data_IF_574659365282
#
_entry.id   IF_574659365282
#
_cell.length_a   1.000
_cell.length_b   1.000
_cell.length_c   1.000
_cell.angle_alpha   90.00
_cell.angle_beta   90.00
_cell.angle_gamma   90.00
#
_symmetry.space_group_name_H-M   'P 1'
#
loop_
_entity.id
_entity.type
_entity.pdbx_description
1 polymer ?
#
# COMPACT_ATOMS: atom_id res chain seq x y z
N UNK A 1 -3.94 19.61 23.85
CA UNK A 1 -2.96 19.65 23.22
C UNK A 1 -3.43 18.96 21.43
N UNK A 2 -2.69 18.89 20.36
CA UNK A 2 -3.35 19.10 19.31
C UNK A 2 -4.08 17.84 19.05
N UNK A 3 -5.33 17.95 18.53
CA UNK A 3 -6.25 16.78 18.00
C UNK A 3 -5.89 16.15 16.83
N UNK A 4 -4.77 16.70 16.47
CA UNK A 4 -4.00 16.50 14.79
C UNK A 4 -3.82 14.30 15.14
N UNK A 5 -4.35 14.26 14.30
CA UNK A 5 -3.77 12.74 13.62
C UNK A 5 -2.54 12.61 13.01
N UNK A 6 -1.58 12.04 14.20
CA UNK A 6 -0.29 11.02 13.75
C UNK A 6 0.18 10.25 12.75
N UNK A 7 -1.25 8.86 13.00
CA UNK A 7 -1.24 8.01 12.54
C UNK A 7 -2.13 8.10 11.08
N UNK A 8 -1.08 7.66 9.81
CA UNK A 8 -2.06 7.22 8.55
C UNK A 8 -2.17 5.86 8.42
N UNK A 9 -3.57 5.32 7.85
CA UNK A 9 -3.98 4.14 7.62
C UNK A 9 -4.14 4.11 5.94
N UNK A 10 -3.79 3.53 4.97
CA UNK A 10 -4.12 3.95 3.24
C UNK A 10 -4.66 2.64 2.97
N UNK A 11 -5.17 2.80 2.22
CA UNK A 11 -5.92 1.29 0.83
C UNK A 11 -5.36 2.43 -0.32
N UNK A 12 -4.36 1.46 -0.85
CA UNK A 12 -4.52 1.73 -2.64
C UNK A 12 -5.03 0.70 -3.39
N UNK A 13 -4.65 1.48 -4.81
CA UNK A 13 -5.36 0.73 -5.71
C UNK A 13 -4.67 -0.78 -5.96
N UNK A 14 -4.89 -1.74 -6.03
CA UNK A 14 -6.59 -1.88 -6.82
C UNK A 14 -7.08 -2.71 -5.72
N UNK A 15 -8.23 -2.53 -4.66
CA UNK A 15 -8.83 -2.51 -3.62
C UNK A 15 -10.29 -2.41 -4.03
N UNK A 16 -11.57 -3.71 -4.02
CA UNK A 16 -12.62 -3.13 -4.63
C UNK A 16 -13.28 -1.66 -3.90
N UNK A 17 -14.13 -0.89 -4.86
CA UNK A 17 -14.46 0.65 -4.23
C UNK A 17 -15.84 0.27 -3.40
N UNK A 18 -16.47 -0.94 -4.16
CA UNK A 18 -17.51 -1.26 -3.72
C UNK A 18 -17.98 -1.66 -2.30
N UNK A 19 -16.24 -2.52 -1.62
CA UNK A 19 -16.36 -2.80 -0.06
C UNK A 19 -15.59 -2.05 0.79
N UNK A 20 -16.25 -1.48 1.64
CA UNK A 20 -14.93 -0.77 2.40
C UNK A 20 -13.91 -1.90 3.16
N UNK A 21 -12.63 -0.99 3.33
CA UNK A 21 -11.96 -1.95 3.62
C UNK A 21 -12.13 -1.93 5.30
N UNK A 22 -12.23 -3.19 5.36
CA UNK A 22 -12.30 -3.70 6.87
C UNK A 22 -11.11 -3.98 7.87
N UNK A 23 -10.00 -3.88 7.13
CA UNK A 23 -8.58 -3.60 7.33
C UNK A 23 -8.13 -1.90 7.96
N UNK A 24 -8.59 -1.23 7.39
CA UNK A 24 -8.92 0.21 7.71
C UNK A 24 -9.71 0.21 9.35
N UNK A 25 -10.75 0.10 9.13
CA UNK A 25 -12.25 0.13 9.84
C UNK A 25 -11.73 -0.09 11.23
N UNK A 26 -11.27 -1.79 11.45
CA UNK A 26 -10.49 -2.57 12.72
C UNK A 26 -9.58 -1.40 13.17
N UNK A 27 -8.86 -1.66 12.58
CA UNK A 27 -7.53 -0.75 13.00
C UNK A 27 -7.71 1.07 13.50
N UNK A 28 -8.87 1.09 12.75
CA UNK A 28 -8.64 2.82 12.94
C UNK A 28 -9.67 2.33 14.30
N UNK A 29 -10.55 1.87 14.62
CA UNK A 29 -11.65 1.83 15.47
C UNK A 29 -10.92 1.42 16.71
N UNK A 30 -9.72 0.45 16.86
CA UNK A 30 -8.79 0.16 17.67
C UNK A 30 -7.83 0.98 18.09
N UNK A 31 -7.57 2.02 16.96
CA UNK A 31 -6.19 3.26 17.28
C UNK A 31 -7.23 4.21 18.47
N UNK A 32 -8.61 4.73 17.95
CA UNK A 32 -9.34 5.80 18.24
C UNK A 32 -10.07 5.23 19.60
N UNK A 33 -10.37 3.63 19.85
CA UNK A 33 -11.18 3.66 21.40
C UNK A 33 -9.60 3.77 22.54
N UNK A 34 -8.54 3.40 22.24
CA UNK A 34 -7.46 3.53 22.87
C UNK A 34 -6.93 5.09 22.57
N UNK A 35 -7.27 6.08 22.23
CA UNK A 35 -6.96 7.83 22.53
C UNK A 35 -6.11 8.05 21.63
N UNK A 36 -6.48 7.30 20.18
CA UNK A 36 -4.96 7.81 19.53
C UNK A 36 -5.38 7.78 18.25
N UNK A 37 -5.89 9.31 17.63
CA UNK A 37 -6.21 9.84 16.57
C UNK A 37 -5.46 9.33 14.94
N UNK A 38 -6.33 8.76 14.19
CA UNK A 38 -5.90 8.64 12.97
C UNK A 38 -6.73 9.02 11.83
N UNK A 39 -5.89 9.08 10.82
CA UNK A 39 -6.98 9.44 9.56
C UNK A 39 -7.03 7.87 8.72
N UNK A 40 -7.90 7.83 7.68
CA UNK A 40 -7.94 7.14 6.94
C UNK A 40 -7.88 7.57 5.08
N UNK A 41 -7.32 6.97 4.54
CA UNK A 41 -7.25 7.40 2.95
C UNK A 41 -7.10 6.62 2.46
N UNK A 42 -8.60 6.32 1.86
CA UNK A 42 -9.30 4.97 1.01
C UNK A 42 -8.91 6.28 -0.32
N UNK A 43 -7.47 5.54 -0.94
CA UNK A 43 -7.00 5.96 -2.28
C UNK A 43 -7.60 5.04 -3.50
N UNK A 44 -7.89 3.73 -2.87
CA UNK A 44 -8.63 2.86 -4.23
C UNK A 44 -10.07 3.50 -4.63
N UNK A 45 -11.10 4.36 -3.21
CA UNK A 45 -11.95 4.69 -4.42
C UNK A 45 -11.65 5.86 -4.72
N UNK A 46 -10.40 6.92 -4.88
CA UNK A 46 -10.19 8.10 -5.80
C UNK A 46 -9.75 7.91 -6.90
N UNK A 47 -8.96 6.65 -7.07
CA UNK A 47 -8.55 6.11 -8.53
C UNK A 47 -9.77 5.61 -9.17
N UNK A 48 -10.98 4.83 -8.53
CA UNK A 48 -11.68 3.76 -9.56
C UNK A 48 -12.79 5.27 -9.79
N UNK A 49 -12.87 6.26 -8.96
CA UNK A 49 -13.97 7.56 -10.00
C UNK A 49 -12.59 8.08 -11.04
N UNK A 50 -11.31 7.84 -10.88
CA UNK A 50 -10.54 8.67 -11.74
C UNK A 50 -10.75 7.87 -13.54
N UNK A 51 -10.92 6.32 -13.02
CA UNK A 51 -10.18 5.84 -14.29
C UNK A 51 -11.79 4.82 -14.42
N UNK A 52 -12.61 5.24 -13.96
CA UNK A 52 -14.13 4.80 -13.60
C UNK A 52 -14.59 3.46 -12.98
N UNK A 53 -15.28 3.76 -12.50
CA UNK A 53 -15.55 2.33 -11.18
C UNK A 53 -15.82 1.25 -11.96
N UNK A 54 -16.92 1.12 -13.12
CA UNK A 54 -16.63 -0.56 -13.59
C UNK A 54 -15.60 -1.00 -14.45
N UNK A 55 -14.33 0.06 -14.76
CA UNK A 55 -12.85 -0.82 -15.08
C UNK A 55 -12.70 -0.95 -14.04
N UNK A 56 -12.28 -0.42 -13.01
CA UNK A 56 -11.50 -0.40 -11.97
C UNK A 56 -11.84 -2.07 -11.16
N UNK A 57 -13.34 -1.92 -11.13
CA UNK A 57 -13.89 -3.27 -10.54
C UNK A 57 -13.64 -4.45 -11.55
N UNK A 58 -13.44 -4.12 -12.82
CA UNK A 58 -13.02 -5.24 -13.65
C UNK A 58 -11.42 -5.82 -13.82
N UNK A 59 -10.77 -4.49 -13.27
CA UNK A 59 -9.33 -5.13 -13.12
C UNK A 59 -8.89 -5.64 -11.94
N UNK A 60 -9.97 -5.27 -11.23
CA UNK A 60 -9.89 -6.11 -9.16
C UNK A 60 -10.30 -7.37 -9.37
N UNK A 61 -11.42 -7.80 -10.52
CA UNK A 61 -11.68 -8.80 -10.96
C UNK A 61 -10.64 -10.25 -11.86
N UNK A 62 -9.64 -9.14 -12.50
CA UNK A 62 -8.78 -10.17 -13.37
C UNK A 62 -7.71 -10.39 -12.69
N UNK A 63 -7.46 -11.74 -12.35
CA UNK A 63 -6.00 -12.17 -11.78
C UNK A 63 -4.77 -12.49 -12.36
N UNK A 64 -4.23 -11.66 -12.99
CA UNK A 64 -3.21 -10.83 -13.85
C UNK A 64 -2.67 -9.91 -13.70
N UNK A 65 -1.91 -10.08 -12.25
CA UNK A 65 -1.69 -8.86 -11.98
C UNK A 65 -2.00 -7.48 -12.96
N UNK A 66 -2.74 -7.29 -12.83
CA UNK A 66 -2.81 -6.04 -14.28
C UNK A 66 -2.67 -4.81 -13.44
N UNK A 67 -3.14 -4.73 -12.12
CA UNK A 67 -2.58 -3.61 -11.20
C UNK A 67 -1.64 -3.20 -11.02
N UNK A 68 -0.70 -4.52 -10.53
CA UNK A 68 0.66 -4.77 -10.29
C UNK A 68 1.13 -3.92 -11.36
N UNK A 69 0.94 -4.24 -12.65
CA UNK A 69 1.93 -3.44 -14.01
C UNK A 69 1.36 -2.22 -14.40
N UNK A 70 0.51 -1.62 -13.90
CA UNK A 70 -0.27 -0.30 -13.89
C UNK A 70 0.27 0.53 -13.09
N UNK A 71 1.14 -0.21 -11.86
CA UNK A 71 1.82 0.99 -11.14
C UNK A 71 3.36 1.05 -11.10
N UNK A 72 3.44 -0.15 -11.43
CA UNK A 72 5.26 -0.81 -12.01
C UNK A 72 6.05 0.41 -12.14
N UNK A 73 6.05 1.36 -13.30
CA UNK A 73 6.72 2.42 -13.71
C UNK A 73 7.39 2.83 -13.21
N UNK A 74 6.54 3.68 -11.92
CA UNK A 74 7.35 4.86 -11.38
C UNK A 74 8.38 3.95 -9.95
N UNK A 75 8.38 2.58 -9.61
CA UNK A 75 9.18 2.04 -9.19
C UNK A 75 10.06 1.39 -9.67
N UNK A 76 9.91 0.75 -10.80
CA UNK A 76 11.33 -0.34 -11.73
C UNK A 76 11.07 0.81 -13.16
N UNK A 77 11.92 2.10 -13.21
CA UNK A 77 12.05 2.71 -13.97
C UNK A 77 12.65 2.30 -15.18
N UNK A 78 13.59 1.53 -14.98
CA UNK A 78 14.71 0.54 -16.08
C UNK A 78 14.04 -1.02 -16.28
N UNK A 79 12.96 -1.30 -16.27
CA UNK A 79 12.25 -2.39 -16.41
C UNK A 79 11.83 -3.04 -17.81
N UNK A 80 12.90 -3.48 -18.96
CA UNK A 80 12.57 -3.27 -20.13
C UNK A 80 11.81 -4.62 -20.08
N UNK A 81 11.37 -5.28 -19.50
CA UNK A 81 10.39 -5.92 -19.28
C UNK A 81 9.20 -5.68 -19.08
N UNK A 82 8.62 -4.68 -19.18
CA UNK A 82 7.14 -4.20 -18.67
C UNK A 82 6.37 -4.08 -20.27
N UNK A 83 7.27 -3.91 -21.39
CA UNK A 83 6.68 -3.48 -22.52
C UNK A 83 6.29 -5.29 -22.80
N UNK A 84 6.80 -5.80 -22.15
CA UNK A 84 6.47 -7.63 -22.75
C UNK A 84 5.05 -7.89 -22.23
N UNK A 85 4.98 -7.27 -20.98
CA UNK A 85 3.73 -7.65 -20.36
C UNK A 85 2.70 -7.41 -21.03
N UNK A 86 2.10 -6.57 -21.64
CA UNK A 86 0.72 -6.84 -22.15
C UNK A 86 0.62 -7.71 -23.32
N UNK A 87 1.80 -8.29 -23.95
CA UNK A 87 2.06 -9.18 -25.11
C UNK A 87 1.58 -10.54 -24.15
N UNK A 88 2.16 -11.35 -23.13
CA UNK A 88 2.37 -12.05 -22.11
C UNK A 88 1.10 -12.65 -21.63
N UNK A 89 0.45 -11.57 -20.87
CA UNK A 89 -0.94 -11.51 -20.32
C UNK A 89 -2.17 -10.82 -21.44
N UNK A 90 -1.58 -11.04 -23.10
CA UNK A 90 -3.00 -10.91 -24.27
C UNK A 90 -4.22 -10.53 -23.55
N UNK A 91 -4.92 -12.48 -23.50
CA UNK A 91 -6.00 -12.46 -23.67
C UNK A 91 -6.58 -11.77 -22.46
N UNK A 92 -6.22 -11.41 -21.76
CA UNK A 92 -6.44 -10.38 -20.14
C UNK A 92 -6.71 -9.41 -20.40
N UNK A 93 -5.50 -8.46 -21.45
CA UNK A 93 -6.16 -7.15 -21.79
C UNK A 93 -7.18 -6.79 -23.01
N UNK A 94 -7.01 -7.63 -23.67
CA UNK A 94 -8.48 -7.54 -24.77
C UNK A 94 -9.70 -8.15 -24.04
N UNK A 95 -9.71 -8.86 -23.26
CA UNK A 95 -10.87 -9.14 -22.38
C UNK A 95 -11.55 -7.50 -21.49
N UNK A 96 -10.38 -7.36 -20.81
CA UNK A 96 -10.80 -6.12 -19.81
C UNK A 96 -10.92 -4.94 -21.25
N UNK A 97 -10.62 -4.93 -21.88
CA UNK A 97 -10.80 -3.87 -23.41
C UNK A 97 -12.01 -3.93 -23.69
N UNK A 98 -12.44 -5.05 -23.99
CA UNK A 98 -14.01 -5.85 -24.53
C UNK A 98 -14.94 -5.01 -23.45
N UNK A 99 -15.00 -5.90 -22.28
CA UNK A 99 -15.22 -5.40 -21.16
C UNK A 99 -15.76 -4.49 -20.48
N UNK A 100 -14.99 -3.34 -20.70
CA UNK A 100 -15.05 -2.12 -20.19
C UNK A 100 -15.44 -0.81 -21.43
N UNK A 101 -15.46 -1.30 -22.67
CA UNK A 101 -15.22 -0.44 -23.53
C UNK A 101 -14.46 0.48 -24.50
N UNK A 102 -13.38 0.31 -23.20
CA UNK A 102 -11.85 1.43 -23.84
C UNK A 102 -10.56 -0.07 -24.42
N UNK A 103 -9.96 0.71 -25.21
CA UNK A 103 -9.16 0.51 -25.94
C UNK A 103 -7.83 0.16 -25.51
N UNK A 104 -7.01 -1.10 -25.84
CA UNK A 104 -6.09 -1.39 -24.84
C UNK A 104 -5.15 -0.65 -25.24
N UNK A 105 -4.25 0.46 -26.04
CA UNK A 105 -3.91 1.96 -25.85
C UNK A 105 -4.05 2.42 -24.88
N UNK A 106 -5.51 2.67 -23.91
CA UNK A 106 -5.76 3.31 -22.86
C UNK A 106 -5.58 2.74 -21.90
N UNK A 107 -4.68 0.92 -21.52
CA UNK A 107 -3.85 0.68 -20.08
C UNK A 107 -2.56 1.37 -20.48
N UNK A 108 -2.00 1.59 -21.32
CA UNK A 108 -0.33 1.89 -21.32
C UNK A 108 -0.67 3.70 -20.57
N UNK A 109 -1.93 4.39 -21.39
CA UNK A 109 -1.90 5.56 -20.72
C UNK A 109 -2.17 5.58 -19.43
N UNK A 110 -2.82 4.64 -18.66
CA UNK A 110 -3.14 4.14 -17.48
C UNK A 110 -1.65 4.71 -16.50
N UNK A 111 -0.87 3.38 -17.54
CA UNK A 111 0.29 2.92 -16.39
C UNK A 111 1.65 4.20 -16.35
N UNK A 112 1.45 5.00 -17.92
CA UNK A 112 2.53 5.68 -18.30
C UNK A 112 2.07 7.61 -17.95
N UNK A 113 0.73 7.34 -17.66
CA UNK A 113 0.32 9.04 -17.18
C UNK A 113 -0.50 9.18 -16.11
N UNK A 114 -1.66 8.21 -16.03
CA UNK A 114 -2.57 8.27 -15.39
C UNK A 114 -2.13 8.10 -13.49
N UNK A 115 -1.90 6.69 -13.70
CA UNK A 115 -1.29 6.26 -12.42
C UNK A 115 -0.05 7.29 -11.56
N UNK A 116 1.01 7.13 -12.54
CA UNK A 116 1.69 8.63 -12.05
C UNK A 116 1.04 10.17 -11.67
N UNK A 117 0.12 10.18 -12.15
CA UNK A 117 -0.17 11.71 -11.67
C UNK A 117 -1.09 11.19 -11.05
N UNK A 118 -1.42 10.11 -10.67
CA UNK A 118 -2.37 10.01 -9.61
C UNK A 118 -1.46 10.07 -8.32
N UNK A 119 -0.49 9.40 -8.18
CA UNK A 119 0.71 8.97 -7.10
C UNK A 119 0.87 10.63 -6.81
N UNK A 120 1.56 11.59 -7.79
CA UNK A 120 2.19 12.36 -7.50
C UNK A 120 0.75 13.82 -6.68
N UNK A 121 -0.65 13.48 -7.45
CA UNK A 121 -1.71 14.22 -6.54
C UNK A 121 -1.68 13.98 -5.56
N UNK A 122 -1.63 12.42 -5.18
CA UNK A 122 -2.09 11.83 -3.58
C UNK A 122 -0.80 12.28 -2.70
N UNK A 123 0.93 12.31 -2.96
CA UNK A 123 1.61 12.86 -2.65
C UNK A 123 2.14 14.29 -2.15
N UNK A 124 1.07 15.36 -2.87
CA UNK A 124 0.85 16.81 -2.62
C UNK A 124 -0.36 17.07 -1.99
N UNK A 125 -1.51 16.05 -1.72
CA UNK A 125 -2.50 16.59 -1.62
C UNK A 125 -2.70 16.42 -0.26
N UNK A 126 -1.87 15.33 0.05
CA UNK A 126 -1.94 14.87 2.08
C UNK A 126 -0.81 15.59 2.53
N UNK A 127 -0.62 16.01 3.25
CA UNK A 127 0.67 16.36 4.38
C UNK A 127 1.01 15.15 4.94
N UNK A 128 1.65 14.46 4.51
CA UNK A 128 2.69 12.79 4.64
C UNK A 128 3.39 14.08 5.71
N UNK A 129 4.46 14.31 5.99
CA UNK A 129 5.20 15.05 6.95
C UNK A 129 4.30 15.20 8.66
N UNK A 130 3.60 15.16 8.65
CA UNK A 130 2.83 15.28 9.55
C UNK A 130 2.62 13.65 10.74
N UNK A 131 2.50 12.53 10.09
CA UNK A 131 2.56 11.88 10.59
C UNK A 131 3.90 11.02 10.74
N UNK A 132 3.69 10.27 12.09
CA UNK A 132 4.61 9.71 12.66
C UNK A 132 5.09 7.96 11.98
N UNK A 133 3.91 7.65 11.25
CA UNK A 133 3.15 6.35 10.61
C UNK A 133 2.61 6.01 9.69
N UNK A 134 2.92 6.02 8.57
CA UNK A 134 1.91 5.56 7.69
C UNK A 134 1.73 4.08 7.48
N UNK A 135 0.83 2.86 7.63
CA UNK A 135 0.23 1.88 7.77
C UNK A 135 -0.24 1.71 6.16
N UNK A 136 0.10 0.72 5.38
CA UNK A 136 -0.78 0.23 4.60
C UNK A 136 -1.53 -1.03 4.51
N UNK A 137 -2.52 -1.47 4.19
CA UNK A 137 -3.03 -2.88 3.88
C UNK A 137 -2.91 -2.84 2.66
N UNK A 138 -2.52 -4.25 2.06
CA UNK A 138 -1.88 -5.07 1.12
C UNK A 138 -2.67 -6.21 0.91
N UNK A 139 -3.37 -6.36 0.23
CA UNK A 139 -3.97 -7.31 -0.65
C UNK A 139 -4.34 -7.81 -2.34
N UNK A 140 -3.42 -8.77 -2.23
CA UNK A 140 -3.95 -9.57 -3.89
C UNK A 140 -3.16 -8.00 -4.33
N UNK A 141 -3.48 -7.94 -5.55
CA UNK A 141 -2.99 -6.71 -6.87
C UNK A 141 -2.47 -5.49 -6.28
N UNK A 142 -2.69 -5.11 -5.10
CA UNK A 142 -2.44 -3.86 -4.28
C UNK A 142 -1.12 -3.56 -4.23
N UNK A 143 -0.05 -4.27 -4.67
CA UNK A 143 0.99 -4.42 -3.77
C UNK A 143 2.03 -2.88 -4.34
N UNK A 144 2.47 -3.27 -5.82
CA UNK A 144 2.87 -2.30 -6.37
C UNK A 144 2.60 -1.02 -6.17
N UNK A 145 1.60 -0.31 -6.21
CA UNK A 145 0.80 0.88 -5.98
C UNK A 145 1.12 1.34 -4.57
N UNK A 146 0.75 0.45 -3.43
CA UNK A 146 1.21 0.77 -2.03
C UNK A 146 2.56 1.06 -1.70
N UNK A 147 3.80 -0.14 -2.50
CA UNK A 147 5.14 0.19 -2.33
C UNK A 147 5.65 1.68 -3.28
N UNK A 148 4.78 2.05 -4.54
CA UNK A 148 5.16 3.14 -4.96
C UNK A 148 5.16 4.44 -4.13
N UNK A 149 4.10 4.01 -3.54
CA UNK A 149 3.48 5.42 -2.85
C UNK A 149 4.55 5.71 -1.65
N UNK A 150 4.63 4.55 -0.46
CA UNK A 150 5.27 4.05 0.34
C UNK A 150 6.94 4.65 0.21
N UNK A 151 7.36 4.54 -1.42
CA UNK A 151 8.82 4.65 -1.54
C UNK A 151 8.70 6.28 -1.55
N UNK A 152 7.58 7.14 -2.50
CA UNK A 152 7.63 8.58 -2.31
C UNK A 152 7.26 9.27 -1.34
N UNK A 153 6.68 8.35 -0.33
CA UNK A 153 6.13 9.45 0.99
C UNK A 153 7.89 9.45 1.78
N UNK A 154 8.35 8.00 1.71
CA UNK A 154 9.82 8.01 2.33
C UNK A 154 11.09 8.55 1.69
N UNK A 155 10.93 8.90 0.67
CA UNK A 155 12.15 10.03 -0.27
C UNK A 155 11.64 11.34 0.07
N UNK A 156 10.46 11.58 0.59
CA UNK A 156 10.76 13.03 1.09
C UNK A 156 10.22 13.29 2.29
N UNK A 157 9.90 12.14 2.99
CA UNK A 157 9.72 11.99 4.80
C UNK A 157 10.87 11.34 5.24
N UNK A 158 11.97 11.42 5.38
CA UNK A 158 12.44 9.94 5.85
C UNK A 158 11.85 9.25 7.03
N UNK A 159 11.84 10.57 8.04
CA UNK A 159 11.53 10.35 9.34
C UNK A 159 10.39 9.52 9.71
N UNK A 160 9.00 9.48 8.03
CA UNK A 160 7.77 9.11 8.55
C UNK A 160 7.97 7.15 8.58
N UNK A 161 7.59 6.80 9.27
CA UNK A 161 7.59 5.16 9.77
C UNK A 161 7.06 4.52 8.73
N UNK A 162 7.15 3.90 7.86
CA UNK A 162 6.20 3.05 7.06
C UNK A 162 6.18 1.62 7.56
N UNK A 163 5.24 1.06 7.46
CA UNK A 163 4.12 0.09 8.07
C UNK A 163 3.67 -0.62 6.90
N UNK A 164 3.89 -2.32 6.67
CA UNK A 164 2.90 -3.28 5.91
C UNK A 164 2.37 -4.04 7.14
N UNK A 165 1.77 -4.39 6.24
CA UNK A 165 0.25 -5.69 6.47
C UNK A 165 -0.40 -5.98 5.64
N UNK A 166 -1.55 -6.72 6.06
CA UNK A 166 -2.35 -7.37 4.99
C UNK A 166 -1.58 -8.67 4.24
N UNK A 167 -2.43 -9.58 3.58
CA UNK A 167 -2.38 -10.86 2.66
C UNK A 167 -0.94 -10.93 2.30
N UNK A 168 -0.89 -9.60 1.31
CA UNK A 168 0.39 -9.63 0.70
C UNK A 168 1.85 -10.14 1.30
N UNK A 169 1.52 -9.39 2.96
CA UNK A 169 2.84 -9.29 3.39
C UNK A 169 2.91 -10.74 4.62
N UNK A 170 2.24 -11.51 4.74
CA UNK A 170 1.74 -12.23 5.65
C UNK A 170 3.15 -13.57 5.45
N UNK A 171 3.60 -14.42 6.87
CA UNK A 171 4.67 -15.34 6.81
C UNK A 171 5.87 -14.48 6.10
N UNK A 172 6.67 -15.49 5.49
CA UNK A 172 7.34 -15.40 4.78
C UNK A 172 7.77 -14.11 3.61
N UNK A 173 6.70 -14.25 3.30
CA UNK A 173 6.25 -13.07 2.46
C UNK A 173 6.85 -11.58 2.94
N UNK A 174 6.17 -11.50 3.57
CA UNK A 174 6.24 -10.03 4.59
C UNK A 174 7.98 -9.79 4.63
N UNK A 175 8.77 -10.56 5.43
CA UNK A 175 10.09 -10.60 5.52
C UNK A 175 10.93 -10.47 4.55
N UNK A 176 10.31 -10.96 3.38
CA UNK A 176 11.23 -10.67 1.91
C UNK A 176 10.82 -9.69 1.38
N UNK A 177 9.59 -8.97 1.45
CA UNK A 177 9.74 -7.63 1.02
C UNK A 177 10.36 -6.63 1.72
N UNK A 178 10.69 -7.06 3.21
CA UNK A 178 11.63 -6.16 3.99
C UNK A 178 13.00 -6.51 3.19
N UNK A 179 13.12 -7.49 2.94
CA UNK A 179 14.58 -7.76 2.50
C UNK A 179 14.61 -6.55 0.91
N UNK A 180 13.62 -6.93 0.18
CA UNK A 180 13.48 -6.11 -1.17
C UNK A 180 13.88 -4.81 -1.13
N UNK A 181 13.08 -4.32 -0.05
CA UNK A 181 12.59 -2.79 -0.20
C UNK A 181 12.88 -2.16 0.92
N UNK A 182 14.21 -1.38 0.99
CA UNK A 182 14.70 -0.43 2.23
C UNK A 182 14.08 0.40 2.88
N UNK A 183 13.04 0.89 2.05
CA UNK A 183 12.07 1.58 2.56
C UNK A 183 11.24 1.61 3.52
N UNK A 184 10.93 0.18 3.47
CA UNK A 184 9.60 -0.61 4.55
C UNK A 184 10.65 -0.85 6.18
N UNK A 185 9.88 0.18 6.87
CA UNK A 185 10.43 0.08 8.53
C UNK A 185 9.83 -1.23 8.75
N UNK A 186 8.60 -1.72 9.05
CA UNK A 186 8.03 -2.62 9.80
C UNK A 186 6.97 -3.42 8.99
N UNK A 187 6.78 -4.68 8.90
CA UNK A 187 5.79 -5.45 8.69
C UNK A 187 4.93 -5.60 9.64
N UNK A 188 3.48 -5.83 9.87
CA UNK A 188 2.61 -6.51 11.37
C UNK A 188 2.77 -8.22 9.92
N UNK A 189 2.86 -9.21 10.78
CA UNK A 189 2.47 -10.32 9.72
C UNK A 189 1.39 -11.08 10.96
N UNK A 190 0.93 -11.70 10.18
CA UNK A 190 -0.42 -12.57 10.85
C UNK A 190 -1.85 -11.43 11.02
N UNK A 191 -2.37 -11.30 12.19
CA UNK A 191 -3.60 -10.53 12.76
C UNK A 191 -2.85 -9.28 13.23
N UNK A 192 -3.67 -8.04 12.83
CA UNK A 192 -3.21 -6.90 13.44
C UNK A 192 -3.59 -6.50 14.54
N UNK A 193 -4.60 -6.88 14.94
CA UNK A 193 -5.25 -6.51 15.70
C UNK A 193 -4.53 -6.27 17.24
N UNK A 194 -3.73 -7.01 17.90
CA UNK A 194 -3.25 -7.32 18.56
C UNK A 194 -1.66 -6.26 18.77
N UNK A 195 -0.98 -7.35 17.38
CA UNK A 195 0.49 -6.24 17.11
C UNK A 195 0.71 -4.68 17.18
N UNK A 196 -0.98 -4.39 15.96
CA UNK A 196 -0.80 -2.88 15.35
C UNK A 196 -0.68 -1.77 16.63
N UNK A 197 -1.49 -1.92 17.63
CA UNK A 197 -1.70 -1.04 18.88
C UNK A 197 -0.42 -1.27 19.10
N UNK A 198 0.70 -1.76 19.84
CA UNK A 198 1.76 -1.78 20.26
C UNK A 198 3.04 -1.36 19.49
N UNK A 199 2.46 -1.54 18.16
CA UNK A 199 3.96 -0.96 17.22
C UNK A 199 3.40 0.59 17.08
N UNK A 200 2.58 1.30 17.08
CA UNK A 200 1.53 2.23 17.15
C UNK A 200 2.28 3.04 18.29
N UNK A 201 2.44 2.55 19.39
CA UNK A 201 2.56 2.86 20.92
C UNK A 201 4.49 3.20 20.59
N UNK A 202 4.82 1.98 20.54
CA UNK A 202 6.37 2.06 20.28
C UNK A 202 6.68 3.24 19.41
N UNK A 203 6.31 3.79 18.04
CA UNK A 203 6.89 4.43 16.81
C UNK A 203 6.80 5.97 17.74
N UNK A 204 5.26 6.16 18.37
CA UNK A 204 4.64 7.02 19.32
C UNK A 204 5.84 7.70 20.23
N UNK A 205 5.89 6.60 20.88
CA UNK A 205 6.94 7.22 22.25
C UNK A 205 8.64 7.37 21.66
N UNK A 206 8.69 6.95 20.16
CA UNK A 206 10.70 6.99 19.97
C UNK A 206 11.18 5.77 20.88
N UNK A 207 10.27 4.90 21.11
CA UNK A 207 11.19 4.23 22.19
C UNK A 207 12.32 3.01 21.80
N UNK A 208 12.95 2.44 22.45
CA UNK A 208 14.05 2.03 22.14
C UNK A 208 14.59 0.47 22.58
N UNK A 209 12.90 0.47 23.17
CA UNK A 209 12.58 -1.29 23.94
C UNK A 209 12.45 -2.30 23.01
N UNK A 210 11.98 -3.35 23.10
CA UNK A 210 11.77 -4.92 22.49
C UNK A 210 10.59 -4.18 21.27
N UNK A 211 10.95 -4.64 20.20
CA UNK A 211 10.30 -4.66 19.23
C UNK A 211 8.67 -5.11 19.75
N UNK A 212 7.67 -4.71 19.06
CA UNK A 212 5.87 -5.72 19.61
C UNK A 212 6.22 -7.21 18.53
N UNK A 213 5.61 -8.49 19.20
CA UNK A 213 5.40 -9.91 19.18
C UNK A 213 4.40 -9.57 17.42
N UNK A 214 4.90 -10.15 16.80
CA UNK A 214 4.23 -10.02 15.34
C UNK A 214 4.77 -9.12 14.26
N UNK A 215 6.14 -8.72 14.24
CA UNK A 215 6.44 -7.48 13.82
C UNK A 215 7.74 -7.66 12.86
N UNK A 216 7.79 -8.01 11.86
CA UNK A 216 8.69 -7.88 11.30
C UNK A 216 9.50 -6.11 10.53
N UNK A 217 10.99 -6.05 10.90
CA UNK A 217 11.61 -5.04 11.22
C UNK A 217 13.13 -5.28 10.65
N UNK A 218 13.96 -4.04 10.53
CA UNK A 218 15.10 -3.88 9.92
C UNK A 218 16.33 -3.56 11.47
N UNK A 219 16.85 -4.21 11.62
CA UNK A 219 17.66 -3.99 12.46
C UNK A 219 19.51 -3.56 11.69
N UNK A 220 20.09 -2.68 11.67
CA UNK A 220 20.93 -3.03 10.57
C UNK A 220 20.76 -3.18 9.32
N UNK A 221 21.85 -3.99 9.15
CA UNK A 221 21.57 -5.12 7.68
C UNK A 221 20.78 -5.98 7.50
N UNK A 222 20.04 -6.60 9.21
CA UNK A 222 19.60 -7.68 9.04
C UNK A 222 18.17 -7.48 9.37
N UNK A 223 17.00 -8.45 8.69
CA UNK A 223 15.98 -8.62 8.76
C UNK A 223 15.78 -9.37 10.11
N UNK A 224 14.59 -9.17 11.38
CA UNK A 224 14.31 -9.60 12.08
C UNK A 224 12.94 -9.63 12.28
N UNK A 225 12.41 -10.91 13.38
CA UNK A 225 11.23 -10.99 12.92
C UNK A 225 10.50 -11.34 15.28
N UNK A 226 9.93 -10.59 15.52
CA UNK A 226 9.32 -10.72 16.71
C UNK A 226 8.32 -11.85 16.75
N UNK A 227 8.46 -13.30 17.08
CA UNK A 227 7.29 -14.04 16.75
C UNK A 227 6.05 -14.19 17.64
N UNK A 228 5.17 -14.02 17.68
CA UNK A 228 3.57 -14.14 18.40
C UNK A 228 4.09 -15.55 19.25
N UNK A 229 3.74 -15.33 20.36
CA UNK A 229 3.63 -16.48 21.80
C UNK A 229 3.04 -17.42 20.89
#
# INVERSE_FOLDING_TARGET
>A
MSDQAHIALVNMPFSYAKYPSIQLGTLSALLKSNGIPVDCHHLNVRFAHLIGVQLHENICEKRALFGEWLFSSLLFRENPKRLEYPNVFKPVFEQIAQESGKPIGYFEEIATRIAPQFLTWALRSIDWGRYKLVGFTSTFDQNLASLTMAKMIKDLYPEVSIVFGGANYDGEMGLEHLRAFSFIDYVVIGEGEQTFLPLVRHVLNNSTDLIPDGVGYRHGDQIRFAPNP
#
